data_IF_838109584775
#
_entry.id   IF_838109584775
#
_cell.length_a   1.000
_cell.length_b   1.000
_cell.length_c   1.000
_cell.angle_alpha   90.00
_cell.angle_beta   90.00
_cell.angle_gamma   90.00
#
_symmetry.space_group_name_H-M   'P 1'
#
loop_
_entity.id
_entity.type
_entity.pdbx_description
1 polymer ?
#
# COMPACT_ATOMS: atom_id res chain seq x y z
N UNK A 1 6.39 16.44 31.27
CA UNK A 1 7.02 15.89 30.43
C UNK A 1 6.81 14.82 29.78
N UNK A 2 6.00 14.12 29.15
CA UNK A 2 4.87 14.25 28.30
C UNK A 2 5.66 14.41 26.63
N UNK A 3 6.84 14.29 26.85
CA UNK A 3 7.69 14.01 25.57
C UNK A 3 8.47 12.40 25.00
N UNK A 4 8.33 11.79 26.03
CA UNK A 4 9.16 10.40 26.12
C UNK A 4 7.57 9.46 25.73
N UNK A 5 6.25 9.47 25.72
CA UNK A 5 4.73 8.57 25.55
C UNK A 5 4.55 8.31 24.09
N UNK A 6 5.18 9.84 23.05
CA UNK A 6 5.22 9.24 21.66
C UNK A 6 6.65 8.65 20.90
N UNK A 7 7.54 8.56 21.08
CA UNK A 7 8.60 7.50 20.85
C UNK A 7 8.54 6.54 20.13
N UNK A 8 7.31 5.36 20.27
CA UNK A 8 7.42 3.78 21.06
C UNK A 8 6.52 3.46 19.85
N UNK A 9 5.55 4.41 18.74
CA UNK A 9 4.44 3.74 18.22
C UNK A 9 5.14 3.23 16.21
N UNK A 10 6.68 3.58 16.41
CA UNK A 10 7.18 3.52 15.12
C UNK A 10 8.57 2.20 15.53
N UNK A 11 8.84 1.67 16.26
CA UNK A 11 9.98 0.74 16.48
C UNK A 11 9.60 -0.61 17.06
N UNK A 12 9.89 -1.79 16.14
CA UNK A 12 9.93 -3.31 16.52
C UNK A 12 8.47 -3.66 17.42
N UNK A 13 7.35 -4.38 16.69
CA UNK A 13 6.67 -5.28 17.25
C UNK A 13 7.69 -6.28 18.12
N UNK A 14 7.80 -6.19 19.93
CA UNK A 14 8.41 -6.77 20.68
C UNK A 14 8.53 -8.28 20.50
N UNK A 15 9.68 -8.56 20.44
CA UNK A 15 10.12 -9.91 19.62
C UNK A 15 8.58 -10.95 20.02
N UNK A 16 8.40 -11.02 21.68
CA UNK A 16 7.23 -11.64 22.24
C UNK A 16 5.93 -11.41 21.37
N UNK A 17 5.50 -10.40 21.36
CA UNK A 17 4.21 -10.21 20.31
C UNK A 17 3.99 -10.52 18.69
N UNK A 18 5.44 -10.50 18.36
CA UNK A 18 5.67 -11.41 16.95
C UNK A 18 5.38 -12.93 17.29
N UNK A 19 5.85 -13.45 18.41
CA UNK A 19 6.18 -14.84 18.25
C UNK A 19 4.78 -14.66 19.02
N UNK A 20 3.56 -14.16 19.42
CA UNK A 20 2.64 -14.80 19.95
C UNK A 20 1.62 -14.61 18.74
N UNK A 21 1.59 -13.99 18.16
CA UNK A 21 1.16 -13.60 16.64
C UNK A 21 1.12 -14.81 15.41
N UNK A 22 2.41 -15.43 15.66
CA UNK A 22 3.11 -16.74 15.05
C UNK A 22 2.39 -17.84 15.06
N UNK A 23 2.59 -17.85 16.63
CA UNK A 23 2.14 -18.83 17.25
C UNK A 23 0.13 -19.32 16.86
N UNK A 24 -0.55 -17.86 17.16
CA UNK A 24 -1.87 -17.84 16.82
C UNK A 24 -2.11 -18.15 15.38
N UNK A 25 -0.84 -18.02 14.43
CA UNK A 25 -0.74 -18.12 12.77
C UNK A 25 -1.19 -20.10 12.94
N UNK A 26 -0.26 -20.27 13.34
CA UNK A 26 0.25 -22.02 13.46
C UNK A 26 -0.71 -22.62 13.77
N UNK A 27 -1.69 -22.27 14.88
CA UNK A 27 -2.91 -23.13 15.59
C UNK A 27 -3.98 -22.80 14.75
N UNK A 28 -3.55 -21.90 14.18
CA UNK A 28 -5.19 -21.42 12.82
C UNK A 28 -4.73 -22.30 11.70
N UNK A 29 -3.88 -22.59 11.23
CA UNK A 29 -2.93 -23.28 9.89
C UNK A 29 -3.50 -24.68 10.16
N UNK A 30 -3.11 -25.31 11.34
CA UNK A 30 -3.06 -26.91 11.93
C UNK A 30 -5.00 -26.97 12.39
N UNK A 31 -5.63 -25.83 12.74
CA UNK A 31 -6.97 -26.10 12.64
C UNK A 31 -7.38 -26.45 11.75
N UNK A 32 -7.24 -25.63 10.44
CA UNK A 32 -8.14 -25.86 9.36
C UNK A 32 -7.40 -26.47 8.40
N UNK A 33 -6.52 -27.24 8.72
CA UNK A 33 -5.98 -28.26 8.06
C UNK A 33 -4.88 -27.77 6.40
N UNK A 34 -4.32 -26.73 6.92
CA UNK A 34 -4.20 -25.80 5.97
C UNK A 34 -2.56 -26.46 5.84
N UNK A 35 -2.15 -26.26 4.79
CA UNK A 35 -0.41 -26.82 4.50
C UNK A 35 0.24 -25.95 5.46
N UNK A 36 1.45 -26.65 5.48
CA UNK A 36 2.60 -25.55 6.50
C UNK A 36 3.36 -24.56 5.61
N UNK A 37 3.75 -24.47 4.44
CA UNK A 37 3.73 -23.43 2.91
C UNK A 37 2.45 -22.64 2.80
N UNK A 38 1.16 -22.69 3.41
CA UNK A 38 0.37 -22.12 3.10
C UNK A 38 0.51 -20.35 3.37
N UNK A 39 -0.10 -19.65 2.04
CA UNK A 39 0.36 -18.62 2.30
C UNK A 39 -0.86 -17.55 2.97
N UNK A 40 -1.84 -18.79 3.03
CA UNK A 40 -3.34 -18.12 3.93
C UNK A 40 -3.39 -16.99 4.70
N UNK A 41 -2.09 -16.83 5.79
CA UNK A 41 -2.07 -15.80 7.16
C UNK A 41 -1.52 -14.79 6.23
N UNK A 42 -0.57 -14.90 5.65
CA UNK A 42 -0.02 -13.78 5.03
C UNK A 42 -1.02 -13.03 3.92
N UNK A 43 -1.69 -13.59 3.38
CA UNK A 43 -2.89 -13.23 2.58
C UNK A 43 -4.22 -12.34 3.50
N UNK A 44 -4.08 -12.96 4.30
CA UNK A 44 -5.36 -12.42 5.52
C UNK A 44 -4.55 -11.02 6.18
N UNK A 45 -3.39 -11.17 6.03
CA UNK A 45 -2.57 -9.98 7.08
C UNK A 45 -3.01 -8.81 5.70
N UNK A 46 -2.67 -9.04 4.43
CA UNK A 46 -2.20 -8.03 3.73
C UNK A 46 -3.97 -8.01 2.57
N UNK A 47 -4.84 -8.54 3.24
CA UNK A 47 -6.11 -8.22 2.33
C UNK A 47 -6.46 -8.75 0.89
N UNK A 48 -5.32 -9.82 0.60
CA UNK A 48 -5.34 -10.32 -0.52
C UNK A 48 -6.41 -11.49 -1.29
N UNK A 49 -7.67 -11.13 -0.69
CA UNK A 49 -8.88 -11.92 -1.33
C UNK A 49 -9.69 -11.40 -2.15
N UNK A 50 -9.84 -12.40 -3.36
CA UNK A 50 -10.87 -12.08 -4.21
C UNK A 50 -12.12 -12.89 -4.14
N UNK A 51 -13.18 -12.11 -4.23
CA UNK A 51 -14.60 -11.81 -4.18
C UNK A 51 -14.80 -13.30 -3.90
N UNK A 52 -14.25 -14.61 -5.14
CA UNK A 52 -14.75 -16.03 -5.31
C UNK A 52 -13.49 -16.90 -3.90
N UNK A 53 -12.93 -16.16 -3.22
CA UNK A 53 -12.17 -16.86 -2.16
C UNK A 53 -10.96 -16.79 -2.75
N UNK A 54 -10.37 -17.03 -3.65
CA UNK A 54 -9.09 -16.80 -4.11
C UNK A 54 -7.97 -15.67 -4.35
N UNK A 55 -7.03 -15.77 -4.11
CA UNK A 55 -5.92 -15.12 -3.58
C UNK A 55 -5.91 -13.76 -4.62
N UNK A 56 -6.25 -12.50 -4.31
CA UNK A 56 -5.92 -11.58 -5.55
C UNK A 56 -4.55 -11.46 -5.47
N UNK A 57 -4.21 -11.45 -6.53
CA UNK A 57 -2.55 -11.06 -6.95
C UNK A 57 -2.40 -9.90 -7.58
N UNK A 58 -2.50 -9.03 -6.50
CA UNK A 58 -1.24 -7.80 -6.42
C UNK A 58 0.11 -8.50 -5.80
N UNK A 59 0.61 -8.77 -7.23
CA UNK A 59 2.36 -9.47 -6.71
C UNK A 59 3.01 -8.56 -6.44
N UNK A 60 2.58 -8.32 -5.20
CA UNK A 60 3.77 -7.47 -4.19
C UNK A 60 4.37 -8.41 -3.21
N UNK A 61 6.07 -8.13 -3.55
CA UNK A 61 6.85 -9.18 -2.81
C UNK A 61 6.48 -8.37 -1.04
N UNK A 62 7.17 -9.29 -0.28
CA UNK A 62 6.91 -8.59 1.21
C UNK A 62 7.70 -7.67 1.32
N UNK A 63 8.55 -7.43 0.86
CA UNK A 63 9.28 -6.10 1.36
C UNK A 63 8.15 -4.99 1.02
N UNK A 64 7.70 -4.70 -0.25
CA UNK A 64 6.67 -4.05 -0.83
C UNK A 64 5.36 -3.58 0.27
N UNK A 65 4.60 -4.68 0.48
CA UNK A 65 3.95 -4.99 1.31
C UNK A 65 3.66 -4.56 2.57
N UNK A 66 4.88 -4.83 3.46
CA UNK A 66 5.46 -3.89 4.75
C UNK A 66 5.40 -3.08 4.45
N UNK A 67 5.99 -2.20 3.28
CA UNK A 67 6.51 -0.60 3.26
C UNK A 67 4.67 -0.17 2.81
N UNK A 68 4.42 -0.17 2.06
CA UNK A 68 2.72 -0.07 1.97
C UNK A 68 2.53 0.01 3.16
N UNK A 69 2.05 -1.52 3.76
CA UNK A 69 1.07 -1.06 5.21
C UNK A 69 1.70 -0.36 6.07
N UNK A 70 3.20 0.31 6.14
CA UNK A 70 3.65 0.57 7.02
C UNK A 70 3.18 2.30 7.47
N UNK A 71 3.26 2.60 5.39
CA UNK A 71 3.08 3.90 5.27
C UNK A 71 1.55 4.45 5.13
N UNK A 72 0.82 3.06 4.90
CA UNK A 72 -0.71 3.23 4.87
C UNK A 72 -1.56 3.50 6.02
N UNK A 73 -0.75 2.96 7.64
CA UNK A 73 -0.72 3.32 8.74
C UNK A 73 -0.49 4.61 9.22
N UNK A 74 0.77 5.24 9.17
CA UNK A 74 0.94 6.69 9.39
C UNK A 74 -0.44 7.45 8.61
N UNK A 75 -0.82 7.37 6.93
CA UNK A 75 -1.55 8.04 6.74
C UNK A 75 -2.81 8.10 7.18
N UNK A 76 -3.55 6.69 7.29
CA UNK A 76 -4.39 6.71 8.05
C UNK A 76 -4.79 7.18 9.36
N UNK A 77 -3.56 6.88 10.42
CA UNK A 77 -3.16 7.92 11.65
C UNK A 77 -3.46 9.27 11.21
N UNK A 78 -2.56 9.90 10.37
CA UNK A 78 -2.50 11.31 10.22
C UNK A 78 -3.49 11.81 9.65
N UNK A 79 -4.82 11.07 8.91
CA UNK A 79 -5.48 11.58 8.39
C UNK A 79 -7.14 11.34 9.32
N UNK A 80 -6.74 10.36 10.33
CA UNK A 80 -8.24 10.15 11.14
C UNK A 80 -9.04 9.20 10.61
N UNK A 81 -8.37 8.86 9.78
CA UNK A 81 -9.25 7.38 8.78
C UNK A 81 -9.09 6.14 9.66
N UNK A 82 -10.27 5.67 9.83
CA UNK A 82 -10.59 4.25 10.53
C UNK A 82 -9.66 2.98 10.72
N UNK A 83 -9.02 2.64 11.03
CA UNK A 83 -8.11 1.39 11.20
C UNK A 83 -8.78 0.21 10.20
N UNK A 84 -9.98 -0.36 10.27
CA UNK A 84 -11.01 -1.04 9.34
C UNK A 84 -11.40 -0.46 8.27
N UNK A 85 -11.14 1.11 7.45
CA UNK A 85 -10.97 0.97 5.82
C UNK A 85 -10.64 0.69 5.18
N UNK A 86 -11.22 -0.13 4.27
CA UNK A 86 -11.11 -0.44 3.01
C UNK A 86 -9.86 0.42 1.40
N UNK A 87 -9.53 1.92 2.51
CA UNK A 87 -8.91 3.03 1.74
C UNK A 87 -7.51 2.17 1.45
N UNK A 88 -6.62 1.46 1.82
CA UNK A 88 -5.53 0.94 1.49
C UNK A 88 -5.56 -0.23 0.25
N UNK A 89 -6.63 -0.97 0.13
CA UNK A 89 -6.62 -2.02 -0.69
C UNK A 89 -7.50 -1.34 -2.01
N UNK A 90 -8.03 -0.54 -1.78
CA UNK A 90 -8.65 0.51 -2.48
C UNK A 90 -8.04 1.25 -3.46
N UNK A 91 -6.89 1.64 -2.71
CA UNK A 91 -5.48 2.41 -3.78
C UNK A 91 -4.21 1.55 -4.30
N UNK A 92 -4.52 0.43 -3.42
CA UNK A 92 -3.21 -0.53 -4.14
C UNK A 92 -3.76 -1.24 -5.32
N UNK A 93 -5.28 -1.82 -5.65
CA UNK A 93 -5.78 -2.29 -6.64
C UNK A 93 -6.69 -0.80 -7.86
N UNK A 94 -6.09 0.04 -7.52
CA UNK A 94 -6.59 1.11 -8.21
C UNK A 94 -7.77 1.40 -8.49
N UNK A 95 -8.71 1.31 -7.48
CA UNK A 95 -10.16 1.33 -6.95
C UNK A 95 -10.31 2.61 -6.94
N UNK A 96 -10.65 3.35 -7.96
CA UNK A 96 -10.57 5.04 -8.27
C UNK A 96 -11.99 5.14 -7.94
N UNK A 97 -13.35 3.97 -7.37
CA UNK A 97 -14.60 4.66 -7.33
C UNK A 97 -14.44 5.83 -6.58
N UNK A 98 -13.87 5.97 -5.42
CA UNK A 98 -14.02 7.18 -4.39
C UNK A 98 -13.32 8.52 -4.62
N UNK A 99 -13.86 9.33 -5.75
CA UNK A 99 -13.55 10.45 -5.78
C UNK A 99 -14.16 11.76 -4.88
N UNK A 100 -13.47 11.53 -3.34
CA UNK A 100 -13.84 12.13 -2.50
C UNK A 100 -12.73 13.00 -1.53
N UNK A 101 -12.83 13.86 -1.14
CA UNK A 101 -11.48 14.66 -0.41
C UNK A 101 -10.70 13.92 0.31
N UNK A 102 -11.21 12.74 0.87
CA UNK A 102 -10.34 12.13 2.13
C UNK A 102 -9.55 10.74 1.61
N UNK A 103 -10.22 10.59 0.07
CA UNK A 103 -9.62 9.40 -0.23
C UNK A 103 -8.34 10.00 -1.26
N UNK A 104 -8.62 11.51 -1.92
CA UNK A 104 -7.57 12.32 -2.98
C UNK A 104 -6.02 12.43 -1.44
N UNK A 105 -6.68 12.78 -0.11
CA UNK A 105 -6.11 12.79 0.95
C UNK A 105 -4.51 11.71 1.33
N UNK A 106 -5.61 10.74 1.28
CA UNK A 106 -4.83 8.98 1.40
C UNK A 106 -4.02 9.19 0.28
N UNK A 107 -4.54 9.22 -0.97
CA UNK A 107 -3.34 9.04 -1.80
C UNK A 107 -2.54 10.04 -1.68
N UNK A 108 -2.40 11.51 -1.61
CA UNK A 108 -1.14 11.71 -1.76
C UNK A 108 -0.69 11.67 -0.42
N UNK A 109 -1.11 11.63 0.61
CA UNK A 109 -0.05 10.96 1.89
C UNK A 109 0.83 9.88 1.38
N UNK A 110 0.14 8.66 0.39
CA UNK A 110 0.81 7.97 0.34
C UNK A 110 1.91 7.92 -0.41
N UNK A 111 1.79 8.93 -2.02
CA UNK A 111 3.06 8.68 -2.26
C UNK A 111 3.90 9.99 -2.11
N UNK A 112 3.69 10.52 -1.09
CA UNK A 112 4.83 11.44 0.11
C UNK A 112 5.70 10.55 0.71
N UNK A 113 5.16 9.79 1.09
CA UNK A 113 5.50 8.81 2.44
C UNK A 113 6.16 7.94 1.80
N UNK A 114 5.67 7.76 0.77
CA UNK A 114 6.82 6.64 -0.21
C UNK A 114 7.65 6.79 -0.98
N UNK A 115 7.90 8.43 -1.00
CA UNK A 115 8.77 9.20 -1.95
C UNK A 115 8.48 9.40 -3.34
N UNK A 116 7.34 8.67 -3.59
CA UNK A 116 6.88 8.49 -5.17
C UNK A 116 6.38 10.23 -5.74
N UNK A 117 6.56 10.95 -4.55
CA UNK A 117 5.99 12.44 -4.85
C UNK A 117 6.69 12.93 -4.05
N UNK A 118 7.09 14.50 -4.47
CA UNK A 118 7.84 15.53 -3.76
C UNK A 118 6.68 16.70 -2.95
N UNK A 119 6.96 17.65 -1.87
CA UNK A 119 6.17 18.28 -1.37
C UNK A 119 5.39 19.42 -2.72
N UNK A 120 6.00 19.29 -3.66
CA UNK A 120 5.08 20.56 -4.44
C UNK A 120 4.19 19.64 -5.61
N UNK A 121 4.40 18.60 -5.19
CA UNK A 121 3.92 17.32 -5.93
C UNK A 121 3.96 17.28 -7.30
N UNK A 122 5.16 17.15 -7.56
CA UNK A 122 6.40 16.53 -8.56
C UNK A 122 6.45 15.11 -8.19
N UNK A 123 6.50 14.21 -9.79
CA UNK A 123 6.42 12.73 -9.71
C UNK A 123 7.82 12.55 -9.57
N UNK A 124 8.30 11.33 -8.71
CA UNK A 124 9.77 10.76 -8.49
C UNK A 124 9.30 9.65 -9.19
N UNK A 125 9.57 9.50 -10.85
CA UNK A 125 9.70 8.25 -11.57
C UNK A 125 10.30 7.25 -11.32
N UNK A 126 11.49 7.56 -10.82
CA UNK A 126 12.85 6.60 -11.02
C UNK A 126 11.99 5.87 -9.32
N UNK A 127 11.79 5.95 -8.10
CA UNK A 127 11.86 5.58 -7.18
C UNK A 127 9.96 4.52 -7.19
N UNK A 128 9.50 5.02 -8.06
CA UNK A 128 8.11 4.23 -8.39
C UNK A 128 8.73 2.84 -9.21
N UNK A 129 9.67 3.19 -10.21
CA UNK A 129 10.09 2.06 -11.05
C UNK A 129 10.62 1.56 -10.29
N UNK A 130 11.62 1.65 -9.45
CA UNK A 130 12.74 0.70 -8.71
C UNK A 130 11.60 0.10 -7.57
N UNK A 131 10.60 0.57 -7.30
CA UNK A 131 9.81 0.40 -5.82
C UNK A 131 9.20 -1.23 -6.56
N UNK A 132 8.64 -0.94 -8.25
CA UNK A 132 8.07 -1.95 -8.83
C UNK A 132 8.44 -2.86 -9.58
N UNK A 133 9.38 -2.66 -9.75
CA UNK A 133 10.70 -3.40 -10.81
C UNK A 133 10.91 -4.99 -10.01
N UNK A 134 10.57 -5.48 -8.90
CA UNK A 134 10.87 -6.59 -8.32
C UNK A 134 9.64 -7.22 -9.15
N UNK A 135 8.82 -6.88 -9.21
CA UNK A 135 7.40 -8.13 -9.80
C UNK A 135 6.88 -7.45 -10.93
N UNK A 136 7.14 -6.45 -11.74
CA UNK A 136 7.04 -5.64 -12.74
C UNK A 136 7.77 -5.93 -13.71
N UNK A 137 7.72 -5.62 -14.80
CA UNK A 137 8.31 -5.71 -15.79
C UNK A 137 9.47 -3.58 -15.95
N UNK A 138 10.30 -3.41 -15.86
CA UNK A 138 10.60 -2.28 -15.10
C UNK A 138 10.57 -1.16 -16.69
N UNK A 139 10.77 -1.93 -17.64
CA UNK A 139 10.25 -0.82 -19.10
C UNK A 139 8.73 -0.57 -19.02
N UNK A 140 7.93 -1.32 -18.94
CA UNK A 140 6.24 -1.43 -18.96
C UNK A 140 6.22 -0.12 -17.67
N UNK A 141 6.69 -0.54 -16.49
CA UNK A 141 6.51 0.57 -15.55
C UNK A 141 7.11 2.12 -15.79
N UNK A 142 7.81 1.69 -16.05
CA UNK A 142 9.05 3.42 -16.84
C UNK A 142 7.90 3.83 -17.81
N UNK A 143 7.09 2.97 -18.82
CA UNK A 143 6.85 3.37 -20.05
C UNK A 143 5.20 4.34 -19.10
N UNK A 144 4.48 3.89 -18.34
CA UNK A 144 3.57 4.07 -17.64
C UNK A 144 3.66 5.64 -16.42
N UNK A 145 4.55 5.90 -15.93
CA UNK A 145 5.47 6.37 -15.43
C UNK A 145 5.50 7.93 -16.32
N UNK A 146 6.44 7.66 -17.44
CA UNK A 146 6.63 8.83 -18.21
C UNK A 146 5.30 9.30 -18.95
N UNK A 147 4.60 8.53 -19.04
CA UNK A 147 3.30 9.20 -19.60
C UNK A 147 2.42 9.67 -18.85
N UNK A 148 2.23 9.49 -17.77
CA UNK A 148 1.81 10.26 -16.22
C UNK A 148 1.93 11.29 -15.73
N UNK A 149 3.86 11.61 -15.60
CA UNK A 149 4.80 12.10 -14.60
C UNK A 149 4.22 13.75 -14.08
N UNK A 150 3.32 14.06 -15.17
CA UNK A 150 2.83 15.52 -15.18
C UNK A 150 1.17 15.72 -15.06
N UNK A 151 1.11 15.25 -13.76
CA UNK A 151 -0.10 15.21 -13.42
C UNK A 151 -1.02 16.73 -13.31
N UNK A 152 -2.23 16.91 -13.90
CA UNK A 152 -3.13 17.81 -13.56
C UNK A 152 -3.58 18.21 -12.11
N UNK A 153 -4.01 19.82 -11.90
CA UNK A 153 -4.38 19.74 -10.38
C UNK A 153 -3.95 20.98 -9.70
N UNK A 154 -4.42 21.53 -9.04
CA UNK A 154 -3.42 23.19 -8.22
C UNK A 154 -3.31 22.41 -7.08
N UNK A 155 -3.99 21.42 -6.14
CA UNK A 155 -3.72 21.07 -5.29
C UNK A 155 -2.60 19.73 -5.08
N UNK A 156 -1.86 19.48 -4.25
CA UNK A 156 -0.71 18.06 -4.08
C UNK A 156 -2.22 17.36 -4.02
N UNK A 157 -3.51 17.20 -3.66
CA UNK A 157 -4.03 15.83 -3.80
C UNK A 157 -4.67 15.65 -4.46
N UNK A 158 -5.13 17.06 -5.54
CA UNK A 158 -5.85 16.81 -6.98
C UNK A 158 -4.67 15.75 -7.77
N UNK A 159 -3.20 16.49 -8.20
CA UNK A 159 -1.96 15.78 -8.97
C UNK A 159 -2.10 14.22 -8.42
N UNK A 160 -1.93 13.65 -6.92
CA UNK A 160 -1.57 12.54 -6.48
C UNK A 160 -2.59 11.72 -7.16
N UNK A 161 -3.81 11.73 -7.21
CA UNK A 161 -5.12 11.63 -7.74
C UNK A 161 -4.57 11.35 -9.46
N UNK A 162 -4.65 12.32 -9.83
CA UNK A 162 -4.64 12.75 -11.75
C UNK A 162 -3.85 11.61 -11.73
N UNK A 163 -2.52 11.56 -10.98
CA UNK A 163 -1.75 10.73 -11.11
C UNK A 163 -1.82 9.28 -11.40
N UNK A 164 -2.67 8.44 -10.24
CA UNK A 164 -3.32 7.58 -10.00
C UNK A 164 -3.61 7.08 -10.90
N UNK A 165 -5.20 7.99 -11.36
CA UNK A 165 -5.86 8.10 -12.68
C UNK A 165 -5.44 7.76 -13.84
N UNK A 166 -4.17 8.19 -14.30
CA UNK A 166 -2.89 8.08 -15.59
C UNK A 166 -2.95 6.48 -15.22
N UNK A 167 -2.01 6.47 -14.28
CA UNK A 167 -1.05 5.33 -14.27
C UNK A 167 -2.26 4.08 -14.41
N UNK A 168 -3.36 3.77 -13.68
CA UNK A 168 -4.59 2.69 -13.46
C UNK A 168 -4.84 2.65 -15.33
N UNK A 169 -4.82 3.95 -15.46
CA UNK A 169 -6.23 3.47 -16.49
C UNK A 169 -4.54 3.55 -18.25
N UNK A 170 -3.34 3.82 -18.01
CA UNK A 170 -2.94 3.19 -19.00
C UNK A 170 -1.62 1.96 -18.56
N UNK A 171 -1.82 1.53 -17.64
CA UNK A 171 -0.46 0.26 -17.37
C UNK A 171 -1.25 -0.77 -18.44
N UNK A 172 -0.26 -1.48 -18.56
CA UNK A 172 0.08 -2.77 -19.44
C UNK A 172 -0.43 -3.85 -18.74
N UNK A 173 0.32 -3.67 -17.39
CA UNK A 173 0.19 -5.30 -16.47
C UNK A 173 -0.75 -5.61 -15.79
N UNK A 174 -0.64 -6.51 -14.84
CA UNK A 174 -2.10 -6.78 -13.50
C UNK A 174 -1.10 -6.75 -12.75
N UNK A 175 -2.40 -6.00 -11.76
CA UNK A 175 -1.48 -5.62 -10.43
C UNK A 175 -2.84 -5.65 -9.26
#
# INVERSE_FOLDING_TARGET
MVFVLCGLCMAEYSEKQQAALNDVATKCKKKLDLPEDSDIPKAVQYGDFAENGDLKKADYNDFQKETITMNADICKKELDIPAESKIQQMAMYGDLSRDDKKSKQYYSCMMLKMGFMEQDGAINGPEIVEFMAPQYDRDAVTTVVDACKSPEGKLIQDKAYAFAQCFFAKKSFEI
#
